data_IF_181211826158
#
_entry.id   IF_181211826158
#
_cell.length_a   1.000
_cell.length_b   1.000
_cell.length_c   1.000
_cell.angle_alpha   90.00
_cell.angle_beta   90.00
_cell.angle_gamma   90.00
#
_symmetry.space_group_name_H-M   'P 1'
#
loop_
_entity.id
_entity.type
_entity.pdbx_description
1 polymer ?
#
# COMPACT_ATOMS: atom_id res chain seq x y z
N UNK A 1 -10.58 -12.12 -22.21
CA UNK A 1 -10.35 -11.91 -21.10
C UNK A 1 -11.21 -11.34 -20.17
N UNK A 2 -11.23 -11.97 -18.90
CA UNK A 2 -12.42 -11.31 -17.78
C UNK A 2 -11.90 -10.36 -18.10
N UNK A 3 -13.04 -9.12 -17.48
CA UNK A 3 -12.77 -7.93 -16.82
C UNK A 3 -12.27 -7.49 -15.41
N UNK A 4 -10.87 -6.99 -15.24
CA UNK A 4 -10.27 -6.85 -13.86
C UNK A 4 -11.23 -5.72 -13.63
N UNK A 5 -11.34 -5.85 -12.56
CA UNK A 5 -12.00 -4.71 -11.37
C UNK A 5 -11.40 -4.24 -9.98
N UNK A 6 -11.02 -2.95 -10.01
CA UNK A 6 -10.22 -2.40 -9.24
C UNK A 6 -11.35 -1.06 -8.05
N UNK A 7 -11.28 -2.12 -7.08
CA UNK A 7 -12.26 -1.20 -5.87
C UNK A 7 -11.58 -0.71 -4.90
N UNK A 8 -12.30 0.09 -4.22
CA UNK A 8 -11.43 1.01 -2.94
C UNK A 8 -12.56 0.85 -2.22
N UNK A 9 -12.13 0.87 -0.74
CA UNK A 9 -13.34 1.19 0.30
C UNK A 9 -13.18 3.23 0.48
N UNK A 10 -14.52 2.90 0.32
CA UNK A 10 -14.75 4.69 0.84
C UNK A 10 -13.75 5.59 1.28
N UNK A 11 -13.24 4.77 2.54
CA UNK A 11 -12.14 5.91 3.42
C UNK A 11 -10.71 5.28 2.50
N UNK A 12 -10.63 4.66 1.87
CA UNK A 12 -9.51 4.47 1.18
C UNK A 12 -9.45 5.44 0.07
N UNK A 13 -10.24 5.87 -0.49
CA UNK A 13 -10.51 6.33 -1.50
C UNK A 13 -10.91 8.34 -1.22
N UNK A 14 -11.82 8.31 0.15
CA UNK A 14 -11.35 9.53 0.85
C UNK A 14 -9.70 9.94 1.04
N UNK A 15 -9.16 9.26 1.61
CA UNK A 15 -7.52 9.08 1.63
C UNK A 15 -6.55 9.81 0.96
N UNK A 16 -7.08 8.52 0.01
CA UNK A 16 -5.78 8.84 -1.56
C UNK A 16 -6.11 10.71 -2.22
N UNK A 17 -7.73 11.14 -1.93
CA UNK A 17 -8.31 12.26 -2.25
C UNK A 17 -7.65 13.81 -1.60
N UNK A 18 -6.97 13.22 -0.37
CA UNK A 18 -7.08 14.34 0.53
C UNK A 18 -5.38 14.46 0.62
N UNK A 19 -5.00 13.19 0.17
CA UNK A 19 -3.38 13.03 0.22
C UNK A 19 -2.40 14.02 -0.23
N UNK A 20 -2.83 14.95 -1.69
CA UNK A 20 -2.02 15.39 -2.81
C UNK A 20 -2.14 16.15 -1.54
N UNK A 21 -3.29 17.33 -0.96
CA UNK A 21 -3.28 18.46 0.31
C UNK A 21 -2.91 18.16 0.83
N UNK A 22 -2.34 17.28 1.66
CA UNK A 22 -1.62 16.77 2.62
C UNK A 22 -0.40 16.85 2.90
N UNK A 23 0.09 16.47 1.43
CA UNK A 23 1.56 16.39 0.98
C UNK A 23 1.99 17.76 0.80
N UNK A 24 1.43 18.53 0.52
CA UNK A 24 1.65 19.86 0.30
C UNK A 24 1.49 20.72 1.26
N UNK A 25 0.74 20.67 2.08
CA UNK A 25 0.50 21.73 3.37
C UNK A 25 1.94 21.16 4.04
N UNK A 26 2.28 19.45 4.35
CA UNK A 26 3.52 19.37 4.76
C UNK A 26 4.74 19.56 4.42
N UNK A 27 5.01 20.41 3.19
CA UNK A 27 6.24 20.54 2.52
C UNK A 27 6.78 19.75 1.88
N UNK A 28 6.37 18.16 1.80
CA UNK A 28 6.36 17.32 0.94
C UNK A 28 7.18 17.52 -0.65
N UNK A 29 6.67 18.80 -1.44
CA UNK A 29 6.55 19.12 -2.49
C UNK A 29 6.49 20.41 -2.71
N UNK A 30 7.36 21.26 -3.31
CA UNK A 30 7.68 22.66 -3.47
C UNK A 30 6.34 23.20 -4.48
N UNK A 31 5.05 22.64 -5.10
CA UNK A 31 4.28 22.65 -5.98
C UNK A 31 3.29 22.08 -5.36
N UNK A 32 1.92 22.11 -5.80
CA UNK A 32 0.45 21.55 -6.35
C UNK A 32 0.63 20.41 -6.52
N UNK A 33 1.06 20.81 -8.09
CA UNK A 33 0.67 19.98 -9.33
C UNK A 33 1.48 18.93 -8.90
N UNK A 34 3.18 19.08 -8.26
CA UNK A 34 4.12 17.55 -8.14
C UNK A 34 3.37 16.84 -7.28
N UNK A 35 2.58 17.37 -5.98
CA UNK A 35 2.07 16.74 -5.46
C UNK A 35 0.48 15.50 -5.83
N UNK A 36 -0.32 16.20 -6.88
CA UNK A 36 -0.86 15.91 -7.66
C UNK A 36 -0.37 14.26 -8.67
N UNK A 37 0.83 14.97 -9.60
CA UNK A 37 1.54 14.16 -9.85
C UNK A 37 2.21 13.04 -9.36
N UNK A 38 2.06 12.86 -7.77
CA UNK A 38 2.63 12.05 -7.40
C UNK A 38 1.70 10.94 -6.84
N UNK A 39 0.30 11.38 -6.62
CA UNK A 39 -0.96 10.66 -6.31
C UNK A 39 -0.67 9.90 -7.55
N UNK A 40 -1.63 10.52 -8.55
CA UNK A 40 -1.81 10.03 -9.86
C UNK A 40 -0.76 8.76 -10.40
N UNK A 41 0.71 9.03 -9.91
CA UNK A 41 1.67 7.79 -10.46
C UNK A 41 1.41 6.29 -9.30
N UNK A 42 0.88 6.95 -8.09
CA UNK A 42 0.36 6.01 -7.26
C UNK A 42 -0.68 5.26 -7.15
N UNK A 43 -1.66 5.63 -8.04
CA UNK A 43 -3.29 5.52 -8.78
C UNK A 43 -2.83 4.62 -9.83
N UNK A 44 -2.21 5.06 -11.12
CA UNK A 44 -1.63 4.26 -12.11
C UNK A 44 -1.03 2.85 -11.71
N UNK A 45 0.16 3.15 -10.66
CA UNK A 45 0.91 1.69 -9.95
C UNK A 45 -0.18 0.85 -9.66
N UNK A 46 -1.28 1.08 -8.83
CA UNK A 46 -2.27 0.36 -8.52
C UNK A 46 -3.04 -0.29 -9.58
N UNK A 47 -3.91 0.05 -10.76
CA UNK A 47 -4.34 0.36 -11.18
C UNK A 47 -3.85 -1.06 -12.30
N UNK A 48 -2.47 -0.81 -12.44
CA UNK A 48 -1.62 -1.66 -13.30
C UNK A 48 -1.23 -2.94 -12.76
N UNK A 49 -0.73 -2.76 -11.87
CA UNK A 49 0.01 -4.08 -10.83
C UNK A 49 -0.79 -4.50 -9.80
N UNK A 50 -2.33 -4.23 -9.62
CA UNK A 50 -2.66 -5.08 -8.48
C UNK A 50 -2.81 -5.96 -8.97
N UNK A 51 -3.36 -6.68 -10.23
CA UNK A 51 -4.11 -7.61 -10.64
C UNK A 51 -2.42 -8.81 -11.26
N UNK A 52 -1.83 -8.32 -11.16
CA UNK A 52 -0.05 -9.08 -11.68
C UNK A 52 0.85 -8.79 -10.71
N UNK A 53 0.86 -7.99 -10.22
CA UNK A 53 2.09 -8.37 -8.87
C UNK A 53 2.09 -9.04 -7.91
N UNK A 54 3.06 -9.48 -7.47
CA UNK A 54 3.21 -10.79 -6.23
C UNK A 54 2.88 -10.30 -5.05
N UNK A 55 1.48 -10.56 -4.32
CA UNK A 55 1.52 -10.25 -3.26
C UNK A 55 2.10 -11.21 -2.29
N UNK A 56 1.76 -10.47 -1.12
CA UNK A 56 2.25 -11.25 0.46
C UNK A 56 1.00 -11.41 1.66
N UNK A 57 1.08 -12.70 2.03
CA UNK A 57 -0.55 -12.31 3.02
C UNK A 57 0.36 -11.16 4.11
N UNK A 58 -0.90 -10.75 4.78
CA UNK A 58 -0.80 -10.00 6.18
C UNK A 58 -0.80 -10.73 7.04
N UNK A 59 0.07 -10.50 8.15
CA UNK A 59 0.69 -10.95 9.55
C UNK A 59 -0.78 -10.89 10.14
N UNK A 60 -1.31 -12.09 11.15
CA UNK A 60 -2.34 -12.06 11.62
C UNK A 60 -3.08 -11.00 12.38
N UNK A 61 -1.59 -10.24 13.05
CA UNK A 61 -1.93 -9.03 13.70
C UNK A 61 -2.00 -7.98 13.26
N UNK A 62 -2.65 -7.72 11.58
CA UNK A 62 -3.12 -6.40 10.98
C UNK A 62 -3.52 -6.93 9.69
N UNK A 63 -4.41 -8.26 10.18
CA UNK A 63 -5.53 -9.08 8.99
C UNK A 63 -6.41 -8.38 8.72
N UNK A 64 -6.88 -7.61 9.76
CA UNK A 64 -8.10 -6.18 9.05
C UNK A 64 -7.82 -5.17 8.53
N UNK A 65 -6.22 -5.12 8.19
CA UNK A 65 -6.12 -4.07 6.73
C UNK A 65 -6.46 -4.62 5.70
N UNK A 66 -6.42 -6.00 5.49
CA UNK A 66 -6.68 -7.06 4.54
C UNK A 66 -5.84 -8.20 4.28
N UNK A 67 -6.16 -9.40 3.92
CA UNK A 67 -5.28 -10.42 3.86
C UNK A 67 -4.18 -10.92 3.04
N UNK A 68 -4.30 -9.94 1.86
CA UNK A 68 -3.15 -9.77 1.17
C UNK A 68 -2.39 -8.19 1.42
N UNK A 69 -1.30 -7.82 1.05
CA UNK A 69 -0.52 -6.79 0.12
C UNK A 69 0.40 -6.88 -0.52
N UNK A 70 0.72 -5.56 -1.48
CA UNK A 70 1.51 -5.18 -2.06
C UNK A 70 2.37 -3.98 -1.61
N UNK A 71 3.56 -3.86 -2.04
CA UNK A 71 4.46 -2.80 -2.05
C UNK A 71 5.22 -1.99 -3.15
N UNK A 72 4.90 -0.97 -2.99
CA UNK A 72 5.14 0.48 -4.01
C UNK A 72 6.61 1.50 -3.55
N UNK A 73 7.71 0.76 -4.40
CA UNK A 73 8.70 1.80 -3.60
C UNK A 73 8.24 3.24 -4.35
N UNK A 74 8.22 4.20 -4.30
CA UNK A 74 7.86 5.44 -4.94
C UNK A 74 9.08 6.50 -5.22
N UNK A 75 10.20 6.15 -4.00
CA UNK A 75 11.48 7.09 -4.05
C UNK A 75 12.08 6.15 -3.28
N UNK A 76 13.91 6.37 -2.98
CA UNK A 76 14.32 6.00 -2.37
C UNK A 76 14.06 6.00 -0.36
N UNK A 77 13.36 6.56 -0.15
CA UNK A 77 12.95 6.65 0.90
C UNK A 77 11.59 6.66 1.46
N UNK A 78 10.82 6.44 0.74
CA UNK A 78 9.01 6.50 0.48
C UNK A 78 8.46 4.62 -0.33
N UNK A 79 8.51 3.72 0.66
CA UNK A 79 7.44 2.59 0.19
C UNK A 79 5.98 2.76 0.91
N UNK A 80 5.28 2.49 -0.15
CA UNK A 80 3.65 2.58 -0.13
C UNK A 80 3.34 0.83 -0.14
N UNK A 81 2.38 0.77 1.42
CA UNK A 81 1.97 -0.62 1.40
C UNK A 81 0.30 -0.36 1.19
N UNK A 82 0.20 -1.56 0.26
CA UNK A 82 -1.51 -1.80 -0.06
C UNK A 82 -2.21 -2.70 0.24
N UNK A 83 -2.82 -2.76 0.97
CA UNK A 83 -3.66 -3.80 1.10
C UNK A 83 -4.90 -3.96 0.96
N UNK A 84 -5.23 -4.97 0.49
CA UNK A 84 -6.75 -5.39 -0.28
C UNK A 84 -7.10 -7.19 -0.08
N UNK A 85 -8.69 -7.16 -0.46
CA UNK A 85 -9.18 -8.23 -0.58
C UNK A 85 -9.03 -8.64 -1.93
N UNK A 86 -9.22 -9.73 -2.68
CA UNK A 86 -9.07 -10.29 -4.03
C UNK A 86 -10.44 -11.40 -4.36
N UNK A 87 -10.75 -11.70 -4.90
CA UNK A 87 -11.22 -12.49 -5.31
C UNK A 87 -11.83 -13.07 -7.65
N UNK A 88 -11.24 -13.66 -7.41
CA UNK A 88 -10.62 -13.77 -9.04
C UNK A 88 -9.51 -12.56 -9.31
N UNK A 89 -10.61 -11.94 -10.43
CA UNK A 89 -10.45 -10.77 -11.42
C UNK A 89 -10.95 -9.33 -10.67
N UNK A 90 -11.52 -9.40 -9.31
CA UNK A 90 -12.31 -8.18 -8.36
C UNK A 90 -11.38 -8.04 -7.24
N UNK A 91 -10.76 -6.95 -7.37
CA UNK A 91 -10.01 -6.55 -5.88
C UNK A 91 -10.51 -5.12 -5.25
N UNK A 92 -10.56 -5.40 -4.21
CA UNK A 92 -11.21 -4.30 -3.28
C UNK A 92 -9.88 -4.46 -2.44
N UNK A 93 -9.52 -2.60 -2.52
CA UNK A 93 -8.23 -1.77 -1.81
C UNK A 93 -9.30 -1.13 -0.67
N UNK A 94 -8.56 -2.03 0.55
CA UNK A 94 -9.21 -1.60 1.61
C UNK A 94 -8.04 -0.78 2.88
N UNK A 95 -6.80 -0.73 2.71
CA UNK A 95 -6.00 0.17 3.29
C UNK A 95 -4.97 0.45 2.69
N UNK A 96 -4.26 1.42 2.55
CA UNK A 96 -2.98 2.37 1.90
C UNK A 96 -2.31 3.15 3.12
N UNK A 97 -0.71 2.77 3.21
CA UNK A 97 -0.03 3.48 4.24
C UNK A 97 1.02 3.29 3.44
N UNK A 98 2.11 4.12 4.41
CA UNK A 98 3.66 4.00 3.82
C UNK A 98 4.44 3.65 4.90
N UNK A 99 5.54 3.62 4.39
CA UNK A 99 6.51 3.31 5.56
C UNK A 99 6.77 4.36 7.45
N UNK A 100 6.23 5.50 6.99
CA UNK A 100 6.29 6.71 7.95
C UNK A 100 5.25 6.17 9.19
N UNK A 101 4.76 5.61 8.82
CA UNK A 101 3.32 4.80 9.48
C UNK A 101 3.64 3.83 10.87
N UNK A 102 3.37 4.13 11.98
CA UNK A 102 3.81 2.88 12.86
C UNK A 102 3.63 1.81 12.80
N UNK A 103 2.16 1.45 12.16
CA UNK A 103 1.82 0.55 11.70
C UNK A 103 2.58 -0.35 10.72
N UNK A 104 3.90 0.05 9.94
CA UNK A 104 4.22 -0.10 9.00
C UNK A 104 5.74 -0.53 9.93
N UNK A 105 6.11 0.25 11.02
CA UNK A 105 7.31 0.40 12.04
C UNK A 105 7.29 -1.15 12.47
N UNK A 106 5.87 -1.58 12.75
CA UNK A 106 5.66 -2.75 13.01
C UNK A 106 5.76 -3.95 12.52
N UNK A 107 5.67 -3.77 11.30
CA UNK A 107 5.86 -5.07 10.05
C UNK A 107 7.42 -5.34 9.77
N UNK A 108 8.25 -3.83 9.96
CA UNK A 108 9.41 -3.71 9.49
C UNK A 108 10.23 -5.03 10.48
N UNK A 109 9.82 -4.24 11.75
CA UNK A 109 10.61 -4.63 12.99
C UNK A 109 10.20 -6.21 13.22
N UNK A 110 8.96 -6.58 12.63
CA UNK A 110 8.77 -8.53 13.10
C UNK A 110 9.61 -9.11 12.14
N UNK A 111 10.42 -8.55 10.67
CA UNK A 111 10.96 -9.25 9.66
C UNK A 111 12.45 -9.44 10.78
N UNK A 112 12.84 -8.21 10.97
CA UNK A 112 14.29 -7.90 11.47
C UNK A 112 14.49 -8.87 12.86
N UNK A 113 13.48 -9.45 13.95
CA UNK A 113 13.21 -9.95 14.49
C UNK A 113 13.34 -11.50 14.06
N UNK A 114 12.55 -11.72 12.80
CA UNK A 114 12.49 -13.53 12.87
C UNK A 114 14.11 -13.53 11.74
N UNK A 115 14.50 -12.68 11.06
CA UNK A 115 15.95 -12.73 10.48
C UNK A 115 17.29 -12.84 11.63
N UNK A 116 16.66 -12.10 12.72
CA UNK A 116 17.53 -11.98 13.73
C UNK A 116 17.81 -13.62 14.83
N UNK A 117 16.68 -14.11 14.81
CA UNK A 117 16.21 -15.13 15.85
C UNK A 117 16.24 -16.86 14.64
N UNK A 118 16.75 -16.54 13.18
CA UNK A 118 16.80 -17.66 12.88
C UNK A 118 15.68 -18.55 12.69
N UNK A 119 14.71 -18.14 13.12
CA UNK A 119 12.82 -18.96 12.64
C UNK A 119 12.59 -18.59 11.24
N UNK A 120 12.51 -20.07 10.32
CA UNK A 120 11.94 -19.63 9.16
C UNK A 120 11.02 -20.61 9.65
N UNK A 121 9.76 -19.72 9.06
CA UNK A 121 8.66 -20.57 8.91
C UNK A 121 8.37 -20.46 7.32
N UNK A 122 8.38 -21.19 6.52
CA UNK A 122 7.57 -21.87 5.50
C UNK A 122 6.30 -21.03 5.51
N UNK A 123 6.40 -20.76 4.83
CA UNK A 123 4.65 -19.74 4.52
C UNK A 123 4.90 -19.29 2.84
#
# INVERSE_FOLDING_TARGET
MEKITIQYLPEVEQYINELSYTLFEKEYFGFLESSFDYIDNLIDFLEYNLPIFPYRSTPLNLIDLGSKYIFYKANQNTTWYIFFENLDNHFLVTFITNNYSEIVQYLQKQKSLHFRLGISYLI
#
